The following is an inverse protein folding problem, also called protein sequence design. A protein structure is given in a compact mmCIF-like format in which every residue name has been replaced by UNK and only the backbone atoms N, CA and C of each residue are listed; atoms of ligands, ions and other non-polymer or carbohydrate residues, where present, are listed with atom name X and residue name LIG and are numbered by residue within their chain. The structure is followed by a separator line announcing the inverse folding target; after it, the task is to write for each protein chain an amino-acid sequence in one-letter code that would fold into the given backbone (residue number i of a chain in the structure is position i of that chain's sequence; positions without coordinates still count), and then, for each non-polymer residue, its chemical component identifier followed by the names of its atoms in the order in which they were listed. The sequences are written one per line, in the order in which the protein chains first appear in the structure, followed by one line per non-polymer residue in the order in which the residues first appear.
data_IF_442706005589
#
_entry.id   IF_442706005589
#
_cell.length_a   1.000
_cell.length_b   1.000
_cell.length_c   1.000
_cell.angle_alpha   90.00
_cell.angle_beta   90.00
_cell.angle_gamma   90.00
#
_symmetry.space_group_name_H-M   'P 1'
#
loop_
_entity.id
_entity.type
_entity.pdbx_description
1 polymer ?
#
# COMPACT_ATOMS: atom_id res chain seq x y z
N UNK A 1 -9.51 -1.79 5.34
CA UNK A 1 -8.66 -1.80 6.89
C UNK A 1 -8.78 -2.76 7.47
N UNK A 2 -9.67 -2.63 8.46
CA UNK A 2 -10.15 -3.24 9.82
C UNK A 2 -10.78 -4.72 9.45
N UNK A 3 -11.42 -5.16 8.05
CA UNK A 3 -12.02 -6.53 7.39
C UNK A 3 -10.74 -6.96 6.97
N UNK A 4 -9.35 -6.37 6.40
CA UNK A 4 -8.53 -7.23 6.26
C UNK A 4 -7.65 -7.11 7.21
N UNK A 5 -7.38 -6.82 8.48
CA UNK A 5 -6.92 -7.30 9.96
C UNK A 5 -7.52 -8.82 10.77
N UNK A 6 -8.57 -8.90 10.06
CA UNK A 6 -9.29 -10.02 10.55
C UNK A 6 -8.81 -11.30 9.92
N UNK A 7 -8.27 -11.20 8.52
CA UNK A 7 -7.71 -11.98 7.63
C UNK A 7 -6.41 -12.50 7.97
N UNK A 8 -5.64 -11.51 8.81
CA UNK A 8 -4.39 -12.11 9.26
C UNK A 8 -4.15 -12.72 10.74
N UNK A 9 -5.38 -13.19 11.16
CA UNK A 9 -5.41 -13.50 12.44
C UNK A 9 -5.30 -12.81 13.67
N UNK A 10 -5.62 -11.31 13.33
CA UNK A 10 -5.94 -10.54 14.44
C UNK A 10 -7.11 -10.64 15.37
N UNK A 11 -6.69 -10.88 16.77
CA UNK A 11 -8.16 -10.96 17.63
C UNK A 11 -8.90 -9.95 17.29
N UNK A 12 -10.56 -10.18 17.67
CA UNK A 12 -11.35 -9.28 17.53
C UNK A 12 -11.21 -8.21 18.53
N UNK A 13 -10.85 -8.83 19.69
CA UNK A 13 -10.56 -7.66 21.07
C UNK A 13 -9.79 -7.03 20.64
N UNK A 14 -8.19 -7.13 20.04
CA UNK A 14 -7.18 -6.35 19.97
C UNK A 14 -8.05 -5.33 18.64
N UNK A 15 -8.72 -5.93 17.70
CA UNK A 15 -9.08 -4.93 16.20
C UNK A 15 -9.90 -3.95 17.50
N UNK A 16 -10.95 -4.52 18.27
CA UNK A 16 -11.59 -3.25 18.78
C UNK A 16 -10.79 -2.55 19.33
N UNK A 17 -10.34 -2.64 19.96
CA UNK A 17 -9.15 -1.83 20.64
C UNK A 17 -8.31 -0.80 20.14
N UNK A 18 -7.63 -1.33 18.99
CA UNK A 18 -7.15 -0.62 18.00
C UNK A 18 -8.24 0.50 17.40
N UNK A 19 -9.24 0.13 16.86
CA UNK A 19 -10.93 1.09 16.66
C UNK A 19 -10.72 2.12 17.23
N UNK A 20 -11.06 1.15 18.97
CA UNK A 20 -11.29 2.87 19.75
C UNK A 20 -10.54 3.82 19.38
N UNK A 21 -8.92 3.37 19.51
CA UNK A 21 -8.07 4.54 19.48
C UNK A 21 -8.07 5.49 18.37
N UNK A 22 -8.32 5.30 17.02
CA UNK A 22 -8.47 5.91 16.04
C UNK A 22 -10.34 6.32 15.52
N UNK A 23 -11.14 5.58 16.54
CA UNK A 23 -12.63 6.52 16.79
C UNK A 23 -12.75 7.83 17.05
N UNK A 24 -12.88 8.56 16.72
CA UNK A 24 -13.02 10.16 17.60
C UNK A 24 -11.27 10.73 17.80
N UNK A 25 -10.67 10.15 16.55
CA UNK A 25 -9.19 11.04 16.06
C UNK A 25 -9.85 12.10 15.53
N UNK A 26 -8.87 13.37 16.24
CA UNK A 26 -9.34 14.66 15.79
C UNK A 26 -7.75 15.64 15.80
N UNK A 27 -7.57 16.16 14.56
CA UNK A 27 -6.15 17.00 14.75
C UNK A 27 -6.82 18.37 14.21
N UNK A 28 -5.62 19.31 14.48
CA UNK A 28 -5.76 20.90 14.42
C UNK A 28 -4.47 21.46 13.54
N UNK A 29 -4.52 22.53 13.07
CA UNK A 29 -3.10 22.72 12.19
C UNK A 29 -2.77 24.18 13.09
N UNK A 30 -1.66 23.84 13.43
CA UNK A 30 -0.96 24.98 14.63
C UNK A 30 -0.40 25.72 13.46
N UNK A 31 -0.73 27.25 13.17
CA UNK A 31 -0.37 28.48 12.23
C UNK A 31 0.38 29.47 13.42
N UNK A 32 1.33 30.04 13.41
CA UNK A 32 1.68 30.97 13.71
C UNK A 32 1.54 31.24 15.26
N UNK A 33 1.69 29.90 16.14
CA UNK A 33 1.53 29.59 17.31
C UNK A 33 0.34 29.54 17.74
N UNK A 34 -0.88 29.48 16.92
CA UNK A 34 -2.54 29.53 17.14
C UNK A 34 -2.57 28.60 16.69
N UNK A 35 -3.37 27.05 17.72
CA UNK A 35 -4.41 26.41 17.33
C UNK A 35 -5.19 26.66 16.49
N UNK A 36 -5.30 26.22 15.20
CA UNK A 36 -7.08 26.67 14.64
C UNK A 36 -7.98 25.36 15.21
N UNK A 37 -9.24 25.67 14.37
CA UNK A 37 -10.59 24.73 14.47
C UNK A 37 -9.76 23.45 14.48
N UNK A 38 -10.30 22.22 15.52
CA UNK A 38 -10.48 21.12 15.72
C UNK A 38 -10.97 20.51 14.48
N UNK A 39 -10.71 19.43 13.83
CA UNK A 39 -11.06 18.45 12.52
C UNK A 39 -11.41 17.08 13.06
N UNK A 40 -12.19 16.30 12.41
CA UNK A 40 -12.30 15.05 12.30
C UNK A 40 -11.39 14.29 11.87
N UNK A 41 -10.20 13.49 11.78
CA UNK A 41 -10.02 12.34 10.89
C UNK A 41 -10.93 11.21 11.11
N UNK A 42 -11.30 10.78 9.62
CA UNK A 42 -11.89 9.85 9.42
C UNK A 42 -11.24 8.69 8.56
N UNK A 43 -10.43 9.25 7.89
CA UNK A 43 -9.57 8.15 6.89
C UNK A 43 -7.59 8.27 7.48
N UNK A 44 -7.55 7.06 6.64
CA UNK A 44 -5.48 6.78 7.22
C UNK A 44 -5.37 7.08 7.99
N UNK A 45 -4.29 6.63 8.59
CA UNK A 45 -3.45 6.14 9.74
C UNK A 45 -2.63 7.59 10.12
N UNK A 46 -2.50 7.46 11.79
CA UNK A 46 -1.64 8.77 12.45
C UNK A 46 -0.71 8.99 12.23
N UNK A 47 -0.31 10.24 11.23
CA UNK A 47 1.36 10.22 11.43
C UNK A 47 1.77 10.07 13.13
N UNK A 48 3.11 9.79 13.10
CA UNK A 48 3.88 9.50 14.25
C UNK A 48 3.41 8.44 15.09
N UNK A 49 1.65 7.88 14.96
CA UNK A 49 1.50 6.51 15.87
C UNK A 49 2.50 5.57 15.60
N UNK A 50 2.85 4.70 17.01
CA UNK A 50 3.95 3.44 16.47
C UNK A 50 3.18 2.00 16.00
N UNK A 51 2.01 2.26 15.61
CA UNK A 51 0.83 1.05 15.15
C UNK A 51 0.68 1.81 13.57
N UNK A 52 0.61 2.81 12.94
CA UNK A 52 0.56 3.05 11.55
C UNK A 52 0.99 2.50 11.05
N UNK A 53 2.17 2.23 11.09
CA UNK A 53 3.06 1.82 9.79
C UNK A 53 2.66 0.15 9.59
N UNK A 54 2.64 -0.67 10.99
CA UNK A 54 2.17 -1.90 11.03
C UNK A 54 0.37 -2.45 10.27
N UNK A 55 0.07 -1.04 10.23
CA UNK A 55 -1.27 -0.93 9.97
C UNK A 55 -1.37 -0.96 8.31
N UNK A 56 -0.73 0.03 7.93
CA UNK A 56 -1.04 0.23 6.63
C UNK A 56 -0.12 -0.61 6.22
N UNK A 57 1.03 -1.75 6.37
CA UNK A 57 1.68 -2.70 5.81
C UNK A 57 0.64 -3.65 5.59
N UNK A 58 -0.16 -4.25 6.68
CA UNK A 58 -1.04 -4.90 6.58
C UNK A 58 -2.44 -4.65 5.72
N UNK A 59 -2.74 -3.36 5.39
CA UNK A 59 -3.55 -3.29 4.44
C UNK A 59 -2.62 -2.82 2.80
N UNK A 60 -1.28 -2.79 2.71
CA UNK A 60 -0.83 -2.58 1.84
C UNK A 60 -0.38 -4.35 1.07
N UNK A 61 -0.36 -5.19 1.68
CA UNK A 61 0.00 -6.75 1.20
C UNK A 61 -1.41 -7.04 1.15
N UNK A 62 -2.55 -6.54 1.44
CA UNK A 62 -3.70 -7.07 1.19
C UNK A 62 -3.81 -6.59 -0.38
N UNK A 63 -3.81 -5.45 -0.47
CA UNK A 63 -4.09 -4.57 -2.04
C UNK A 63 -3.10 -5.32 -2.99
N UNK A 64 -1.80 -5.73 -2.99
CA UNK A 64 -1.07 -6.64 -3.27
C UNK A 64 -1.43 -7.48 -3.28
N UNK A 65 -1.63 -8.89 -2.95
CA UNK A 65 -2.72 -9.67 -2.92
C UNK A 65 -3.17 -9.82 -3.77
N UNK A 66 -3.90 -9.38 -3.92
CA UNK A 66 -5.47 -8.61 -4.56
C UNK A 66 -5.27 -8.56 -6.10
N UNK A 67 -4.08 -7.42 -6.10
CA UNK A 67 -3.37 -7.41 -7.39
C UNK A 67 -2.81 -8.50 -8.26
N UNK A 68 -2.38 -8.84 -7.75
CA UNK A 68 -1.51 -10.42 -7.76
C UNK A 68 -2.13 -11.58 -7.76
N UNK A 69 -3.25 -11.86 -7.47
CA UNK A 69 -4.12 -13.40 -7.42
C UNK A 69 -4.08 -13.73 -8.84
N UNK A 70 -4.31 -13.13 -9.96
CA UNK A 70 -3.92 -13.71 -11.62
C UNK A 70 -2.94 -13.71 -11.77
N UNK A 71 -2.13 -12.92 -11.47
CA UNK A 71 -0.56 -12.54 -11.95
C UNK A 71 0.94 -13.62 -12.08
N UNK A 72 1.23 -13.98 -13.07
CA UNK A 72 1.93 -14.73 -13.42
C UNK A 72 3.30 -14.57 -13.82
N UNK A 73 4.20 -14.27 -12.99
CA UNK A 73 5.34 -13.42 -13.43
C UNK A 73 6.36 -14.30 -14.11
N UNK A 74 7.44 -13.62 -14.89
CA UNK A 74 8.23 -14.22 -15.97
C UNK A 74 9.60 -14.12 -15.20
N UNK A 75 9.71 -13.11 -14.08
CA UNK A 75 11.35 -12.82 -13.56
C UNK A 75 11.64 -14.03 -12.41
N UNK A 76 12.86 -14.81 -12.47
CA UNK A 76 12.70 -15.51 -11.10
C UNK A 76 14.51 -14.99 -11.11
N UNK A 77 14.26 -15.15 -9.18
CA UNK A 77 15.34 -14.46 -8.46
C UNK A 77 15.87 -15.74 -7.67
N UNK A 78 17.16 -16.60 -7.89
CA UNK A 78 17.25 -17.47 -7.09
C UNK A 78 16.32 -18.71 -7.37
N UNK A 79 15.39 -19.10 -8.11
CA UNK A 79 14.64 -20.08 -8.54
C UNK A 79 13.30 -20.00 -7.90
N UNK A 80 13.12 -18.35 -7.39
CA UNK A 80 11.79 -18.27 -7.06
C UNK A 80 11.33 -17.10 -8.12
N UNK A 81 10.24 -17.42 -8.61
CA UNK A 81 9.33 -16.55 -9.13
C UNK A 81 9.33 -15.05 -8.49
N UNK A 82 9.57 -13.65 -8.95
CA UNK A 82 9.10 -12.48 -8.26
C UNK A 82 8.33 -11.51 -8.83
N UNK A 83 7.57 -10.98 -8.63
CA UNK A 83 7.02 -9.81 -9.22
C UNK A 83 6.90 -8.47 -8.64
N UNK A 84 7.32 -8.38 -7.22
CA UNK A 84 7.49 -6.89 -6.66
C UNK A 84 8.41 -7.34 -5.55
N UNK A 85 8.91 -5.86 -5.11
CA UNK A 85 9.45 -5.98 -3.32
C UNK A 85 8.55 -4.41 -3.21
N UNK A 86 8.29 -4.72 -2.24
CA UNK A 86 7.25 -3.65 -1.28
C UNK A 86 7.92 -3.57 -0.21
N UNK A 87 8.31 -2.14 -0.06
CA UNK A 87 9.25 -1.06 1.22
C UNK A 87 7.79 -0.06 1.73
N UNK A 88 7.41 -0.16 3.11
CA UNK A 88 6.21 0.36 3.38
C UNK A 88 5.42 1.24 2.33
N UNK A 89 5.93 2.56 1.46
CA UNK A 89 5.05 2.91 0.82
C UNK A 89 5.55 2.90 -0.70
N UNK A 90 6.68 2.62 -1.11
CA UNK A 90 7.29 2.21 -1.93
C UNK A 90 7.10 1.23 -2.75
N UNK A 91 6.61 0.52 -3.88
CA UNK A 91 6.30 -0.39 -4.61
C UNK A 91 7.04 -0.62 -5.96
N UNK A 92 8.35 -1.72 -5.94
CA UNK A 92 8.98 -2.03 -7.14
C UNK A 92 8.31 -3.02 -7.89
N UNK A 93 7.75 -3.11 -9.19
CA UNK A 93 7.69 -3.61 -10.14
C UNK A 93 8.37 -4.16 -10.88
N UNK A 94 8.47 -5.60 -10.83
CA UNK A 94 9.32 -6.36 -11.39
C UNK A 94 8.78 -7.27 -12.95
N UNK A 95 8.79 -7.25 -13.90
CA UNK A 95 8.32 -8.12 -15.21
C UNK A 95 9.59 -8.40 -16.39
N UNK A 96 9.77 -9.25 -16.88
CA UNK A 96 10.44 -9.81 -17.95
C UNK A 96 10.23 -8.99 -19.68
N UNK A 97 9.02 -8.42 -19.06
CA UNK A 97 8.34 -7.95 -20.80
C UNK A 97 7.67 -6.33 -20.31
N UNK A 98 7.77 -5.62 -21.60
CA UNK A 98 7.00 -4.55 -21.01
C UNK A 98 5.64 -4.62 -21.16
N UNK A 99 4.54 -5.79 -21.30
CA UNK A 99 3.38 -5.88 -21.72
C UNK A 99 3.28 -6.84 -20.38
N UNK A 100 4.09 -7.18 -20.12
CA UNK A 100 4.05 -8.12 -18.17
C UNK A 100 3.84 -7.01 -17.33
N UNK A 101 4.88 -5.83 -17.60
CA UNK A 101 5.14 -4.86 -16.83
C UNK A 101 3.62 -4.14 -16.55
N UNK A 102 3.27 -3.56 -17.61
CA UNK A 102 1.87 -2.52 -18.22
C UNK A 102 0.07 -3.79 -17.19
N UNK A 103 0.65 -4.81 -17.20
CA UNK A 103 -0.45 -5.26 -16.89
C UNK A 103 -0.33 -5.61 -15.32
N UNK A 104 0.51 -5.63 -14.77
CA UNK A 104 1.04 -5.85 -13.65
C UNK A 104 1.08 -3.99 -12.79
N UNK A 105 0.98 -3.11 -13.98
CA UNK A 105 0.88 -1.71 -13.37
C UNK A 105 -0.83 -1.34 -13.30
N UNK A 106 -1.23 -1.92 -14.19
CA UNK A 106 -2.84 -2.13 -14.44
C UNK A 106 -3.87 -2.97 -13.32
N UNK A 107 -3.02 -3.66 -12.88
CA UNK A 107 -3.63 -4.74 -11.67
C UNK A 107 -3.86 -4.24 -10.42
N UNK A 108 -2.27 -3.47 -10.44
CA UNK A 108 -2.20 -2.85 -9.05
C UNK A 108 -3.18 -1.30 -9.09
N UNK A 109 -3.05 -0.71 -9.86
CA UNK A 109 -3.95 0.35 -10.13
C UNK A 109 -5.51 -0.01 -9.78
N UNK A 110 -5.96 -1.10 -10.78
CA UNK A 110 -7.26 -1.42 -10.19
C UNK A 110 -7.47 -1.81 -9.09
N UNK A 111 -6.95 -2.57 -8.50
CA UNK A 111 -6.67 -2.74 -6.82
C UNK A 111 -6.87 -2.06 -5.73
N UNK A 112 -5.63 -1.07 -6.11
CA UNK A 112 -5.33 0.07 -5.14
C UNK A 112 -6.66 1.21 -5.31
N UNK A 113 -7.50 1.66 -6.43
CA UNK A 113 -8.20 2.02 -6.83
C UNK A 113 -9.66 1.40 -5.97
N UNK A 114 -9.65 0.53 -5.77
CA UNK A 114 -10.82 -0.54 -4.65
C UNK A 114 -10.99 -0.38 -3.50
N UNK A 115 -9.38 0.28 -2.87
CA UNK A 115 -9.47 0.76 -1.71
C UNK A 115 -9.43 1.72 -1.79
N UNK A 116 -9.72 2.40 -2.23
CA UNK A 116 -9.88 4.29 -2.25
C UNK A 116 -8.06 4.58 -2.29
N UNK A 117 -7.14 4.08 -2.85
CA UNK A 117 -5.90 4.84 -2.79
C UNK A 117 -5.55 4.92 -4.55
N UNK A 118 -4.72 5.72 -4.61
CA UNK A 118 -4.30 6.15 -6.02
C UNK A 118 -2.82 5.81 -6.18
N UNK A 119 -2.50 5.31 -7.59
CA UNK A 119 -0.73 5.48 -7.65
C UNK A 119 -0.73 7.37 -7.99
N UNK A 120 0.64 7.75 -7.56
CA UNK A 120 1.16 8.91 -8.04
C UNK A 120 1.58 8.54 -9.52
N UNK A 121 1.26 8.43 -10.71
CA UNK A 121 2.19 8.80 -12.13
C UNK A 121 3.26 9.40 -12.37
N UNK A 122 2.68 10.64 -11.64
CA UNK A 122 4.05 11.66 -11.45
C UNK A 122 5.46 11.24 -10.45
N UNK A 123 5.23 10.31 -9.68
CA UNK A 123 6.19 9.79 -8.54
C UNK A 123 6.87 8.61 -9.36
N UNK A 124 5.88 7.65 -10.54
CA UNK A 124 6.40 6.42 -10.98
C UNK A 124 7.03 6.50 -11.74
N UNK A 125 8.05 5.63 -11.59
CA UNK A 125 9.28 5.67 -12.91
C UNK A 125 9.21 4.11 -13.82
N UNK A 126 9.69 4.15 -14.43
CA UNK A 126 10.18 2.76 -15.24
C UNK A 126 11.37 2.62 -15.91
N UNK A 127 12.10 1.73 -15.16
CA UNK A 127 13.28 1.51 -15.82
C UNK A 127 13.75 0.04 -16.54
N UNK A 128 14.29 0.07 -17.81
CA UNK A 128 14.54 -0.81 -18.54
C UNK A 128 16.08 -1.14 -18.48
N UNK A 129 15.87 -2.60 -18.71
CA UNK A 129 17.86 -3.14 -19.06
C UNK A 129 17.73 -3.31 -20.51
N UNK A 130 18.74 -2.19 -20.67
CA UNK A 130 18.50 -2.22 -22.57
C UNK A 130 19.91 -3.06 -23.12
N UNK A 131 19.85 -4.13 -22.60
CA UNK A 131 20.81 -5.43 -23.09
C UNK A 131 20.42 -5.09 -24.85
N UNK A 132 20.73 -4.16 -25.31
CA UNK A 132 20.72 -4.60 -27.48
C UNK A 132 21.74 -5.55 -27.13
N UNK A 133 21.54 -7.05 -27.44
CA UNK A 133 22.19 -7.92 -27.85
C UNK A 133 22.31 -7.74 -29.79
N UNK A 134 23.79 -7.65 -29.84
CA UNK A 134 24.05 -7.71 -31.32
C UNK A 134 23.96 -8.63 -31.83
#
# INVERSE_FOLDING_TARGET
MWATTKKYNVSTNLIQRIKNLYDKATGAVLFNSSIRDWFRTTVGVRQGCLLSPTLFNIFLERIMTDALEDHEGTVSIGGRTTTNFCFPDDIDGIAGEEKELAKLVECLDKASSAYGMEISAHKTKTMTNNTRSK
#
